data_IF_104776248461
#
_entry.id   IF_104776248461
#
_cell.length_a   1.000
_cell.length_b   1.000
_cell.length_c   1.000
_cell.angle_alpha   90.00
_cell.angle_beta   90.00
_cell.angle_gamma   90.00
#
_symmetry.space_group_name_H-M   'P 1'
#
loop_
_entity.id
_entity.type
_entity.pdbx_description
1 polymer ?
#
# COMPACT_ATOMS: atom_id res chain seq x y z
N UNK A 1 6.80 35.01 0.59
CA UNK A 1 7.59 36.20 -0.41
C UNK A 1 8.77 35.13 -1.38
N UNK A 2 8.11 34.97 -2.03
CA UNK A 2 9.07 34.04 -3.01
C UNK A 2 10.25 35.14 -3.67
N UNK A 3 11.65 34.88 -3.07
CA UNK A 3 12.66 35.49 -4.02
C UNK A 3 12.70 34.74 -5.33
N UNK A 4 12.78 36.01 -6.17
CA UNK A 4 13.10 35.63 -7.52
C UNK A 4 14.29 34.71 -7.98
N UNK A 5 13.96 33.16 -8.48
CA UNK A 5 15.25 32.50 -8.66
C UNK A 5 16.51 33.51 -9.21
N UNK A 6 17.44 33.51 -8.24
CA UNK A 6 19.13 34.53 -8.55
C UNK A 6 19.50 33.53 -9.49
N UNK A 7 19.26 34.17 -11.16
CA UNK A 7 19.70 33.95 -12.81
C UNK A 7 21.27 33.96 -12.44
N UNK A 8 22.26 33.19 -11.85
CA UNK A 8 23.76 33.65 -12.51
C UNK A 8 24.01 33.44 -14.17
N UNK A 9 23.84 34.55 -14.68
CA UNK A 9 24.28 34.53 -15.90
C UNK A 9 26.17 34.84 -15.90
N UNK A 10 26.80 33.58 -15.74
CA UNK A 10 28.21 34.12 -16.46
C UNK A 10 28.72 34.24 -17.80
N UNK A 11 29.13 35.33 -18.56
CA UNK A 11 29.69 35.65 -19.96
C UNK A 11 31.03 35.53 -19.75
N UNK A 12 31.37 34.17 -21.22
CA UNK A 12 33.18 34.15 -20.47
C UNK A 12 33.45 35.58 -21.43
N UNK A 13 34.47 36.26 -20.89
CA UNK A 13 35.29 37.21 -20.97
C UNK A 13 36.76 36.88 -20.58
N UNK A 14 37.99 36.73 -22.20
CA UNK A 14 38.86 36.37 -21.95
C UNK A 14 39.37 37.73 -22.99
N UNK A 15 40.76 37.55 -22.26
CA UNK A 15 42.02 38.60 -22.87
C UNK A 15 42.61 38.11 -23.56
N UNK A 16 43.16 38.58 -24.84
CA UNK A 16 43.42 37.81 -25.63
C UNK A 16 45.63 38.49 -25.35
N UNK A 17 45.86 37.32 -24.84
CA UNK A 17 48.02 37.47 -24.77
C UNK A 17 48.66 37.04 -25.53
N UNK A 18 49.76 37.16 -26.33
CA UNK A 18 50.54 36.51 -26.93
C UNK A 18 51.12 35.27 -26.87
N UNK A 19 50.61 34.88 -25.46
CA UNK A 19 50.52 33.38 -25.23
C UNK A 19 49.22 32.50 -25.15
N UNK A 20 47.70 33.11 -25.95
CA UNK A 20 46.90 33.06 -25.76
C UNK A 20 45.78 33.72 -24.95
N UNK A 21 44.88 32.95 -24.71
CA UNK A 21 43.21 33.58 -24.19
C UNK A 21 43.37 33.04 -22.57
N UNK A 22 43.39 34.51 -21.51
CA UNK A 22 43.43 34.17 -20.04
C UNK A 22 41.72 34.81 -19.86
N UNK A 23 41.65 34.08 -19.14
CA UNK A 23 39.92 34.31 -18.52
C UNK A 23 40.59 35.62 -17.51
N UNK A 24 39.31 36.35 -17.61
CA UNK A 24 39.42 37.81 -16.83
C UNK A 24 38.97 37.54 -15.45
N UNK A 25 39.49 38.31 -14.78
CA UNK A 25 38.75 38.41 -12.91
C UNK A 25 37.16 38.32 -13.38
N UNK A 26 36.78 38.93 -13.58
CA UNK A 26 35.04 39.17 -13.77
C UNK A 26 34.85 37.99 -13.77
N UNK A 27 34.91 37.11 -14.88
CA UNK A 27 34.70 35.54 -15.56
C UNK A 27 34.80 34.94 -14.10
N UNK A 28 36.26 34.71 -13.61
CA UNK A 28 36.77 34.13 -12.74
C UNK A 28 35.43 34.24 -11.48
N UNK A 29 35.35 35.58 -11.21
CA UNK A 29 34.16 36.05 -9.80
C UNK A 29 32.97 35.70 -10.20
N UNK A 30 32.15 35.21 -11.75
CA UNK A 30 31.36 35.14 -12.20
C UNK A 30 30.85 33.36 -12.24
N UNK A 31 32.03 32.67 -12.15
CA UNK A 31 32.40 30.87 -12.45
C UNK A 31 31.83 31.20 -10.70
N UNK A 32 32.48 31.53 -9.62
CA UNK A 32 32.91 31.61 -8.23
C UNK A 32 31.45 31.75 -7.37
N UNK A 33 30.99 32.68 -8.11
CA UNK A 33 28.84 33.10 -7.61
C UNK A 33 28.12 31.64 -8.01
N UNK A 34 28.50 31.39 -9.36
CA UNK A 34 27.79 30.23 -10.01
C UNK A 34 27.66 28.54 -9.11
N UNK A 35 29.27 28.42 -8.42
CA UNK A 35 29.29 27.34 -7.85
C UNK A 35 28.86 27.17 -6.50
N UNK A 36 28.88 28.61 -5.86
CA UNK A 36 28.15 29.03 -4.59
C UNK A 36 26.43 28.84 -4.73
N UNK A 37 26.09 29.09 -5.56
CA UNK A 37 24.44 28.93 -5.59
C UNK A 37 23.93 27.68 -6.00
N UNK A 38 24.97 26.62 -6.27
CA UNK A 38 25.03 25.53 -6.92
C UNK A 38 24.92 24.83 -5.34
N UNK A 39 25.92 25.21 -4.85
CA UNK A 39 26.31 24.13 -3.16
C UNK A 39 25.32 24.82 -2.59
N UNK A 40 24.18 25.99 -2.05
CA UNK A 40 23.21 26.51 -1.42
C UNK A 40 21.99 25.82 -2.22
N UNK A 41 21.82 25.30 -2.89
CA UNK A 41 21.01 24.51 -4.17
C UNK A 41 21.02 23.06 -3.60
N UNK A 42 22.16 22.56 -3.52
CA UNK A 42 22.37 21.29 -3.39
C UNK A 42 21.91 21.08 -1.61
N UNK A 43 22.46 21.83 -0.57
CA UNK A 43 22.15 21.69 0.85
C UNK A 43 20.56 21.85 0.47
N UNK A 44 19.83 22.82 0.26
CA UNK A 44 18.63 22.59 0.06
C UNK A 44 18.15 21.66 -0.35
N UNK A 45 17.88 21.22 -1.49
CA UNK A 45 17.92 20.00 -1.57
C UNK A 45 18.15 18.52 -0.85
N UNK A 46 19.27 18.67 0.06
CA UNK A 46 19.58 17.47 0.60
C UNK A 46 18.64 17.54 2.18
N UNK A 47 18.63 18.80 2.37
CA UNK A 47 17.36 18.69 3.71
C UNK A 47 16.14 18.58 3.52
N UNK A 48 15.69 18.73 2.35
CA UNK A 48 14.24 18.37 1.37
C UNK A 48 14.44 16.57 1.66
N UNK A 49 15.45 15.73 1.14
CA UNK A 49 15.58 14.64 0.84
C UNK A 49 15.64 13.83 2.33
N UNK A 50 16.30 14.48 2.95
CA UNK A 50 16.56 14.21 4.53
C UNK A 50 15.13 14.55 5.23
N UNK A 51 14.35 15.63 5.13
CA UNK A 51 13.16 15.77 5.29
C UNK A 51 11.93 14.71 4.53
N UNK A 52 12.13 13.74 3.33
CA UNK A 52 11.68 12.95 3.06
C UNK A 52 12.02 11.44 3.79
N UNK A 53 13.14 11.11 3.56
CA UNK A 53 13.60 9.90 4.43
C UNK A 53 13.10 9.98 5.66
N UNK A 54 13.10 10.80 6.19
CA UNK A 54 12.59 11.35 7.65
C UNK A 54 10.78 11.04 7.98
N UNK A 55 10.38 11.27 7.28
CA UNK A 55 8.73 11.27 6.49
C UNK A 55 8.70 9.46 5.50
N UNK A 56 9.75 8.39 5.89
CA UNK A 56 9.04 7.36 5.28
C UNK A 56 8.29 7.00 6.33
N UNK A 57 6.67 7.19 5.29
CA UNK A 57 5.99 6.33 5.14
C UNK A 57 5.32 5.51 6.63
N UNK A 58 4.66 6.49 7.35
CA UNK A 58 3.73 6.58 8.04
C UNK A 58 2.48 5.47 7.56
N UNK A 59 2.33 4.66 6.47
CA UNK A 59 1.32 3.72 6.23
C UNK A 59 1.73 2.62 5.94
N UNK A 60 2.59 2.37 5.82
CA UNK A 60 3.59 0.88 5.69
C UNK A 60 3.48 0.34 7.36
N UNK A 61 3.96 0.78 8.08
CA UNK A 61 3.86 0.83 9.31
C UNK A 61 2.52 0.12 10.03
N UNK A 62 2.66 -0.78 10.71
CA UNK A 62 0.65 -1.34 11.57
C UNK A 62 0.37 -2.03 10.20
N UNK A 63 0.14 -1.55 8.95
CA UNK A 63 -0.30 -2.63 7.67
C UNK A 63 0.00 -3.68 8.00
N UNK A 64 0.76 -4.52 8.28
CA UNK A 64 1.04 -5.74 8.56
C UNK A 64 0.51 -6.28 9.48
N UNK A 65 0.09 -5.82 10.67
CA UNK A 65 -0.52 -5.97 12.20
C UNK A 65 -1.91 -5.91 11.63
N UNK A 66 -2.51 -4.64 11.08
CA UNK A 66 -3.96 -4.70 10.75
C UNK A 66 -4.50 -5.93 9.76
N UNK A 67 -3.44 -6.43 8.90
CA UNK A 67 -3.53 -7.72 8.06
C UNK A 67 -3.60 -8.80 8.79
N UNK A 68 -2.21 -8.65 9.58
CA UNK A 68 -2.86 -9.86 10.32
C UNK A 68 -4.35 -10.36 11.27
N UNK A 69 -4.32 -9.29 11.77
CA UNK A 69 -5.88 -9.04 12.45
C UNK A 69 -6.95 -9.26 11.75
N UNK A 70 -7.05 -9.01 10.63
CA UNK A 70 -7.94 -9.52 9.29
C UNK A 70 -7.92 -11.17 9.00
N UNK A 71 -6.58 -11.64 8.75
CA UNK A 71 -6.33 -13.04 8.74
C UNK A 71 -6.78 -13.64 9.88
N UNK A 72 -6.87 -13.26 11.41
CA UNK A 72 -6.76 -13.79 11.95
C UNK A 72 -8.45 -14.23 11.87
N UNK A 73 -9.15 -12.74 12.27
CA UNK A 73 -10.61 -12.52 11.76
C UNK A 73 -11.14 -13.52 11.00
N UNK A 74 -11.26 -13.72 9.63
CA UNK A 74 -11.28 -14.70 8.91
C UNK A 74 -11.29 -16.07 8.87
N UNK A 75 -10.24 -16.17 10.17
CA UNK A 75 -10.70 -18.28 10.21
C UNK A 75 -10.59 -18.42 11.72
N UNK A 76 -11.15 -17.45 12.40
CA UNK A 76 -12.52 -17.44 13.51
C UNK A 76 -13.55 -17.44 12.52
N UNK A 77 -14.35 -16.76 11.36
CA UNK A 77 -15.21 -16.85 10.83
C UNK A 77 -15.36 -18.42 9.87
N UNK A 78 -14.51 -18.77 9.27
CA UNK A 78 -14.12 -19.76 8.54
C UNK A 78 -14.62 -20.98 9.32
N UNK A 79 -13.89 -21.19 11.04
CA UNK A 79 -14.54 -22.04 11.55
C UNK A 79 -15.95 -21.94 12.36
N UNK A 80 -16.36 -20.99 12.75
CA UNK A 80 -17.80 -20.77 12.56
C UNK A 80 -18.78 -21.14 11.75
N UNK A 81 -18.55 -20.99 10.83
CA UNK A 81 -18.95 -21.48 9.33
C UNK A 81 -19.20 -22.66 9.30
N UNK A 82 -18.06 -23.48 9.37
CA UNK A 82 -17.99 -25.29 9.64
C UNK A 82 -18.59 -25.45 10.69
N UNK A 83 -18.89 -25.61 11.41
CA UNK A 83 -19.54 -25.78 12.65
C UNK A 83 -21.17 -25.79 12.73
N UNK A 84 -21.23 -24.45 11.95
CA UNK A 84 -22.85 -24.31 11.96
C UNK A 84 -23.55 -25.13 10.32
N UNK A 85 -22.46 -25.22 9.36
CA UNK A 85 -22.56 -26.39 8.71
C UNK A 85 -22.85 -27.65 9.16
N UNK A 86 -22.18 -27.97 9.74
CA UNK A 86 -22.12 -29.55 10.61
C UNK A 86 -23.58 -29.49 11.39
N UNK A 87 -23.48 -28.58 12.29
CA UNK A 87 -24.94 -28.67 12.97
C UNK A 87 -26.28 -28.46 11.74
N UNK A 88 -26.27 -27.73 10.73
CA UNK A 88 -27.21 -27.74 9.67
C UNK A 88 -27.21 -29.13 9.01
N UNK A 89 -26.23 -29.60 8.93
CA UNK A 89 -26.48 -31.41 8.40
C UNK A 89 -26.80 -32.04 9.35
N UNK A 90 -26.37 -32.16 11.04
CA UNK A 90 -26.80 -33.12 11.33
C UNK A 90 -29.01 -33.09 11.65
N UNK A 91 -29.26 -31.63 11.48
CA UNK A 91 -30.56 -31.02 11.58
C UNK A 91 -31.27 -31.72 10.71
N UNK A 92 -30.64 -31.55 9.18
CA UNK A 92 -31.12 -32.37 7.92
C UNK A 92 -31.37 -33.74 7.58
N UNK A 93 -30.13 -34.41 8.97
CA UNK A 93 -29.98 -36.13 9.09
C UNK A 93 -31.61 -36.61 9.82
N UNK A 94 -31.28 -35.57 10.78
CA UNK A 94 -32.66 -35.65 11.79
C UNK A 94 -33.77 -35.45 10.86
N UNK A 95 -34.03 -34.55 10.48
CA UNK A 95 -35.58 -34.77 9.58
C UNK A 95 -35.52 -35.26 8.53
N UNK A 96 -34.31 -36.36 7.79
CA UNK A 96 -34.69 -37.24 6.96
C UNK A 96 -35.26 -38.24 7.11
N UNK A 97 -34.43 -38.58 8.80
CA UNK A 97 -35.03 -39.72 8.77
C UNK A 97 -36.39 -39.90 9.68
N UNK A 98 -37.15 -38.61 10.24
CA UNK A 98 -38.29 -38.42 10.81
C UNK A 98 -39.10 -38.47 9.51
N UNK A 99 -38.67 -38.25 8.42
CA UNK A 99 -39.36 -37.86 7.30
C UNK A 99 -39.56 -39.80 7.02
N UNK A 100 -38.56 -40.50 6.94
CA UNK A 100 -38.71 -41.63 6.70
C UNK A 100 -39.54 -42.66 7.00
N UNK A 101 -39.41 -42.24 8.67
CA UNK A 101 -40.50 -43.42 9.29
C UNK A 101 -41.67 -42.84 9.17
N UNK A 102 -41.95 -41.53 8.92
CA UNK A 102 -43.25 -41.27 8.67
C UNK A 102 -43.99 -42.34 7.32
N UNK A 103 -43.31 -41.68 6.50
CA UNK A 103 -43.19 -42.78 4.96
C UNK A 103 -43.37 -43.89 5.15
N UNK A 104 -42.64 -44.39 6.17
CA UNK A 104 -43.19 -46.09 6.40
C UNK A 104 -44.39 -46.45 6.86
N UNK A 105 -44.97 -45.35 8.01
CA UNK A 105 -45.74 -45.53 8.70
C UNK A 105 -47.50 -45.13 7.83
N UNK A 106 -47.40 -44.29 6.96
CA UNK A 106 -48.17 -44.13 5.30
C UNK A 106 -48.23 -44.85 4.88
N UNK A 107 -47.21 -45.60 4.41
CA UNK A 107 -47.22 -46.83 3.42
C UNK A 107 -48.24 -47.98 4.40
N UNK A 108 -47.79 -48.24 5.70
CA UNK A 108 -48.53 -49.68 6.55
C UNK A 108 -49.79 -48.64 6.72
N UNK A 109 -50.21 -48.24 6.11
CA UNK A 109 -51.61 -47.34 6.62
C UNK A 109 -52.11 -47.68 5.77
N UNK A 110 -51.80 -47.71 4.42
CA UNK A 110 -52.69 -47.54 2.92
C UNK A 110 -52.55 -49.19 2.65
N UNK A 111 -51.73 -49.65 3.06
CA UNK A 111 -51.51 -51.80 3.07
C UNK A 111 -52.67 -51.47 3.80
N UNK A 112 -53.18 -51.56 4.46
CA UNK A 112 -54.11 -51.45 5.64
C UNK A 112 -55.56 -51.19 5.41
N UNK A 113 -55.51 -50.39 4.80
CA UNK A 113 -56.64 -49.54 4.25
C UNK A 113 -57.06 -50.46 2.27
N UNK A 114 -55.97 -51.29 2.13
CA UNK A 114 -56.36 -51.37 0.51
C UNK A 114 -56.81 -53.03 0.72
N UNK A 115 -56.36 -53.47 1.98
CA UNK A 115 -56.53 -55.30 2.73
C UNK A 115 -58.29 -55.45 3.56
N UNK A 116 -58.79 -54.19 3.96
CA UNK A 116 -59.92 -54.25 4.47
C UNK A 116 -61.68 -53.30 3.13
#
# INVERSE_FOLDING_TARGET
>A
MSEKGEKVVVKPRYLETPKGRIPTYDFALGMLKAVKLLDEITAELEEKLSELEKRETPGLEGLEERVALVEESFKRLEKKLDLELEEINDKLSTLTDAFSELMERVQKLEELLAKG
#
